data_IF_888678327221
#
_entry.id   IF_888678327221
#
_cell.length_a   1.000
_cell.length_b   1.000
_cell.length_c   1.000
_cell.angle_alpha   90.00
_cell.angle_beta   90.00
_cell.angle_gamma   90.00
#
_symmetry.space_group_name_H-M   'P 1'
#
loop_
_entity.id
_entity.type
_entity.pdbx_description
1 polymer ?
#
# COMPACT_ATOMS: atom_id res chain seq x y z
N UNK A 1 11.42 22.21 -4.98
CA UNK A 1 12.10 20.79 -5.30
C UNK A 1 12.99 20.34 -4.13
N UNK A 2 12.19 19.62 -2.61
CA UNK A 2 13.33 19.38 -1.65
C UNK A 2 13.73 17.87 -1.84
N UNK A 3 14.81 17.89 -1.61
CA UNK A 3 15.60 16.37 -1.94
C UNK A 3 14.08 15.04 -1.67
N UNK A 4 13.20 15.06 -1.37
CA UNK A 4 12.21 13.83 -1.40
C UNK A 4 11.48 13.88 -2.95
N UNK A 5 11.03 15.07 -3.48
CA UNK A 5 10.47 15.29 -4.35
C UNK A 5 11.57 14.79 -5.60
N UNK A 6 12.67 15.08 -5.61
CA UNK A 6 13.67 14.77 -6.29
C UNK A 6 14.44 13.16 -6.60
N UNK A 7 14.05 12.59 -5.25
CA UNK A 7 14.10 10.64 -4.52
C UNK A 7 12.83 10.33 -5.71
N UNK A 8 12.07 10.98 -5.54
CA UNK A 8 10.56 10.35 -5.68
C UNK A 8 10.63 10.22 -7.33
N UNK A 9 11.04 11.97 -7.89
CA UNK A 9 11.10 11.57 -9.46
C UNK A 9 11.93 10.26 -10.13
N UNK A 10 13.06 10.56 -9.58
CA UNK A 10 14.02 9.40 -9.96
C UNK A 10 13.62 8.22 -10.30
N UNK A 11 12.82 7.84 -8.53
CA UNK A 11 12.60 6.36 -8.39
C UNK A 11 11.46 6.27 -9.30
N UNK A 12 10.10 7.11 -9.74
CA UNK A 12 9.38 6.42 -10.61
C UNK A 12 10.09 6.91 -12.14
N UNK A 13 11.29 7.65 -12.24
CA UNK A 13 11.36 7.43 -13.74
C UNK A 13 12.34 5.80 -14.03
N UNK A 14 12.80 5.49 -13.01
CA UNK A 14 13.69 4.41 -12.84
C UNK A 14 12.29 2.90 -13.14
N UNK A 15 11.28 3.15 -11.85
CA UNK A 15 10.15 1.94 -12.67
C UNK A 15 9.71 1.83 -13.77
N UNK A 16 9.31 2.94 -14.28
CA UNK A 16 9.20 3.23 -16.10
C UNK A 16 10.31 2.76 -17.26
N UNK A 17 11.93 2.49 -16.68
CA UNK A 17 12.55 2.25 -17.26
C UNK A 17 12.89 0.27 -17.29
N UNK A 18 12.75 0.13 -19.40
CA UNK A 18 12.35 -1.41 -19.27
C UNK A 18 13.87 -2.08 -18.81
N UNK A 19 15.13 -1.31 -18.61
CA UNK A 19 16.40 -1.44 -18.47
C UNK A 19 16.89 -1.45 -17.24
N UNK A 20 15.75 -0.69 -15.99
CA UNK A 20 15.63 -0.51 -14.85
C UNK A 20 14.59 -1.46 -13.93
N UNK A 21 13.76 -0.89 -13.15
CA UNK A 21 13.40 -1.49 -12.45
C UNK A 21 11.51 -2.39 -12.75
N UNK A 22 10.78 -1.63 -14.02
CA UNK A 22 10.05 -1.98 -14.59
C UNK A 22 9.74 -3.00 -14.67
N UNK A 23 10.71 -4.22 -14.77
CA UNK A 23 10.56 -5.85 -14.49
C UNK A 23 10.17 -6.35 -13.29
N UNK A 24 10.47 -5.42 -12.05
CA UNK A 24 10.29 -5.76 -10.58
C UNK A 24 8.75 -5.59 -10.16
N UNK A 25 8.63 -3.87 -10.96
CA UNK A 25 7.70 -3.24 -10.11
C UNK A 25 6.06 -4.02 -10.63
N UNK A 26 5.29 -3.71 -9.99
CA UNK A 26 3.91 -4.41 -10.26
C UNK A 26 2.53 -3.94 -9.85
N UNK A 27 1.49 -3.77 -10.44
CA UNK A 27 -0.02 -3.11 -10.26
C UNK A 27 -0.39 -3.50 -8.84
N UNK A 28 0.04 -2.19 -7.68
CA UNK A 28 -0.67 -2.77 -6.40
C UNK A 28 -2.43 -2.04 -6.31
N UNK A 29 -3.48 -2.50 -5.94
CA UNK A 29 -4.44 -2.63 -6.42
C UNK A 29 -4.65 -2.97 -4.58
N UNK A 30 -5.60 -2.34 -3.59
CA UNK A 30 -5.70 -2.24 -2.22
C UNK A 30 -7.19 -1.56 -2.20
N UNK A 31 -7.88 -2.42 -0.88
CA UNK A 31 -9.19 -2.36 -0.57
C UNK A 31 -8.99 -1.87 0.96
N UNK A 32 -9.63 -1.30 1.33
CA UNK A 32 -10.20 -0.81 2.65
C UNK A 32 -11.32 -0.82 3.17
N UNK A 33 -12.38 -1.61 3.80
CA UNK A 33 -13.29 -1.82 4.35
C UNK A 33 -13.47 -0.88 5.81
N UNK A 34 -14.09 0.00 5.79
CA UNK A 34 -14.44 1.11 6.92
C UNK A 34 -16.07 0.11 6.97
N UNK A 35 -16.24 -0.02 8.75
CA UNK A 35 -17.05 -0.64 8.80
C UNK A 35 -18.29 0.50 9.02
N UNK A 36 -18.99 0.98 9.12
CA UNK A 36 -20.21 1.91 8.96
C UNK A 36 -20.44 1.80 10.63
N UNK A 37 -20.70 2.85 11.20
CA UNK A 37 -21.08 2.83 12.70
C UNK A 37 -22.77 2.74 12.57
N UNK A 38 -22.75 3.03 13.90
CA UNK A 38 -24.49 3.38 14.47
C UNK A 38 -24.58 4.70 14.12
N UNK A 39 -25.46 5.50 13.48
CA UNK A 39 -25.23 6.70 13.53
C UNK A 39 -27.42 6.85 14.18
N UNK A 40 -27.33 7.94 15.27
CA UNK A 40 -28.28 7.90 15.96
C UNK A 40 -28.97 9.10 15.14
N UNK A 41 -28.87 9.56 14.38
CA UNK A 41 -29.17 10.98 14.00
C UNK A 41 -30.26 10.26 12.54
N UNK A 42 -29.71 8.98 11.79
CA UNK A 42 -30.61 8.49 11.24
C UNK A 42 -31.04 7.09 11.78
N UNK A 43 -31.10 6.64 13.02
CA UNK A 43 -32.00 5.40 13.35
C UNK A 43 -31.24 4.17 12.83
N UNK A 44 -30.21 4.75 11.89
CA UNK A 44 -29.87 2.75 10.94
C UNK A 44 -28.54 2.59 11.54
N UNK A 45 -28.01 1.23 10.79
CA UNK A 45 -26.27 1.44 10.87
C UNK A 45 -25.57 1.63 9.13
N UNK A 46 -24.64 3.23 9.20
CA UNK A 46 -23.95 3.42 8.45
C UNK A 46 -23.59 2.18 7.08
N UNK A 47 -23.82 2.40 6.26
CA UNK A 47 -23.13 1.38 4.86
C UNK A 47 -21.78 0.98 5.29
N UNK A 48 -21.08 0.04 4.90
CA UNK A 48 -19.43 -0.30 4.77
C UNK A 48 -19.24 0.51 3.74
N UNK A 49 -18.26 1.70 3.82
CA UNK A 49 -17.73 2.47 2.48
C UNK A 49 -16.60 1.18 2.28
N UNK A 50 -15.89 1.02 1.13
CA UNK A 50 -14.78 0.02 0.71
C UNK A 50 -14.08 1.41 -0.20
N UNK A 51 -13.00 2.37 0.74
CA UNK A 51 -11.85 2.87 -0.37
C UNK A 51 -11.09 2.18 -0.96
N UNK A 52 -10.94 2.33 -2.31
CA UNK A 52 -9.68 1.56 -2.92
C UNK A 52 -8.25 2.31 -2.94
N UNK A 53 -7.05 1.42 -2.96
CA UNK A 53 -6.25 2.36 -3.30
C UNK A 53 -5.09 1.75 -4.31
N UNK A 54 -4.62 2.45 -5.57
CA UNK A 54 -4.24 2.23 -6.56
C UNK A 54 -2.61 2.75 -6.70
N UNK A 55 -1.83 1.81 -7.09
CA UNK A 55 -0.42 2.74 -6.78
C UNK A 55 0.25 1.39 -7.61
N UNK A 56 1.86 1.41 -8.07
CA UNK A 56 2.75 0.48 -8.17
C UNK A 56 3.47 0.13 -7.67
N UNK A 57 4.18 -0.93 -7.37
CA UNK A 57 5.71 -1.18 -5.97
C UNK A 57 5.77 -2.87 -6.46
N UNK A 58 7.31 -3.10 -5.71
CA UNK A 58 7.98 -3.75 -5.85
C UNK A 58 7.52 -5.38 -4.79
N UNK A 59 7.29 -6.44 -5.53
CA UNK A 59 6.93 -7.78 -4.48
C UNK A 59 8.51 -8.31 -3.82
N UNK A 60 8.70 -8.74 -3.02
CA UNK A 60 9.74 -9.01 -2.45
C UNK A 60 9.38 -10.08 -1.04
N UNK A 61 10.31 -11.03 -1.04
CA UNK A 61 10.36 -11.64 0.11
C UNK A 61 11.37 -11.42 1.20
N UNK A 62 10.68 -12.10 2.78
CA UNK A 62 11.82 -12.06 3.25
C UNK A 62 12.94 -12.42 3.75
N UNK A 63 14.00 -12.03 4.15
CA UNK A 63 15.38 -12.88 4.21
C UNK A 63 15.37 -13.65 5.47
N UNK A 64 16.07 -14.93 5.11
CA UNK A 64 15.66 -16.20 6.21
C UNK A 64 16.01 -15.30 7.76
N UNK A 65 16.76 -13.98 7.96
CA UNK A 65 17.34 -13.50 9.38
C UNK A 65 16.18 -12.91 9.91
N UNK A 66 15.21 -12.48 8.78
CA UNK A 66 13.93 -11.66 9.38
C UNK A 66 12.82 -12.71 9.70
N UNK A 67 12.39 -13.76 9.47
CA UNK A 67 11.76 -14.89 9.66
C UNK A 67 11.65 -15.36 11.26
N UNK A 68 10.81 -14.73 12.02
CA UNK A 68 11.11 -15.38 13.64
C UNK A 68 9.96 -16.71 13.43
N UNK A 69 9.22 -16.96 12.41
CA UNK A 69 8.22 -17.77 12.31
C UNK A 69 7.26 -17.18 13.42
N UNK A 70 6.98 -16.59 13.97
CA UNK A 70 6.03 -15.99 14.89
C UNK A 70 5.13 -14.66 14.00
N UNK A 71 5.77 -13.78 13.87
CA UNK A 71 5.34 -12.42 12.98
C UNK A 71 5.66 -12.31 11.93
N UNK A 72 6.82 -12.67 11.39
CA UNK A 72 7.25 -13.16 9.92
C UNK A 72 7.88 -14.50 9.69
N UNK A 73 6.56 -14.74 8.96
CA UNK A 73 6.50 -16.13 8.17
C UNK A 73 6.99 -15.95 7.03
N UNK A 74 7.93 -17.46 6.25
CA UNK A 74 8.51 -17.82 4.95
C UNK A 74 7.08 -17.66 3.99
N UNK A 75 6.35 -17.67 3.91
CA UNK A 75 4.95 -17.15 3.49
C UNK A 75 4.62 -15.63 3.01
N UNK A 76 5.26 -14.89 4.05
CA UNK A 76 4.89 -13.71 3.86
C UNK A 76 5.88 -13.01 2.67
N UNK A 77 4.89 -12.07 2.38
CA UNK A 77 5.40 -10.82 1.29
C UNK A 77 5.53 -9.31 1.61
N UNK A 78 6.98 -9.03 1.21
CA UNK A 78 7.23 -7.70 1.59
C UNK A 78 6.88 -6.64 0.33
N UNK A 79 5.91 -5.77 0.35
CA UNK A 79 5.77 -4.81 -0.34
C UNK A 79 6.30 -3.51 -0.35
N UNK A 80 6.71 -3.09 -1.78
CA UNK A 80 7.40 -1.77 -1.41
C UNK A 80 6.73 -0.94 -2.53
N UNK A 81 6.21 0.42 -1.67
CA UNK A 81 5.35 1.35 -2.54
C UNK A 81 5.71 2.68 -2.40
N UNK A 82 5.87 3.40 -3.71
CA UNK A 82 6.04 4.96 -3.06
C UNK A 82 4.87 5.85 -2.67
N UNK A 83 5.46 6.34 -1.95
CA UNK A 83 4.10 7.62 -1.07
C UNK A 83 3.30 8.32 -2.60
N UNK A 84 4.20 8.72 -3.50
CA UNK A 84 3.91 10.08 -3.92
C UNK A 84 2.49 8.95 -5.51
N UNK A 85 3.19 7.41 -5.57
CA UNK A 85 2.25 7.12 -6.66
C UNK A 85 0.96 6.33 -6.04
N UNK A 86 0.96 6.14 -4.57
CA UNK A 86 -0.43 5.41 -4.14
C UNK A 86 -1.48 6.55 -3.91
N UNK A 87 -2.61 6.62 -4.64
CA UNK A 87 -3.53 7.46 -4.29
C UNK A 87 -4.75 6.53 -4.12
N UNK A 88 -5.55 7.40 -2.96
CA UNK A 88 -7.30 6.89 -2.59
C UNK A 88 -8.42 6.99 -3.64
N UNK A 89 -9.40 6.25 -3.53
CA UNK A 89 -10.02 6.27 -4.56
C UNK A 89 -11.21 5.35 -3.77
N UNK A 90 -12.48 6.53 -3.62
CA UNK A 90 -13.68 5.89 -3.14
C UNK A 90 -14.20 4.93 -4.31
N UNK A 91 -15.53 4.03 -4.12
CA UNK A 91 -15.79 3.76 -5.59
C UNK A 91 -16.10 4.33 -7.10
N UNK A 92 -15.57 4.47 -7.71
CA UNK A 92 -16.49 5.50 -8.92
C UNK A 92 -15.41 6.47 -9.32
N UNK A 93 -14.28 6.72 -8.33
CA UNK A 93 -13.33 8.17 -8.34
C UNK A 93 -11.90 7.96 -8.10
N UNK A 94 -10.91 8.07 -8.85
CA UNK A 94 -9.68 8.34 -7.95
C UNK A 94 -9.63 9.64 -7.65
N UNK A 95 -9.43 9.60 -6.44
CA UNK A 95 -9.02 11.11 -5.64
C UNK A 95 -7.40 11.57 -5.28
N UNK A 96 -6.82 12.74 -6.22
CA UNK A 96 -5.92 12.83 -5.49
C UNK A 96 -5.35 13.23 -4.55
N UNK A 97 -5.66 12.42 -3.54
CA UNK A 97 -5.38 12.24 -2.10
C UNK A 97 -4.46 11.31 -1.64
N UNK A 98 -3.39 10.93 -1.56
CA UNK A 98 -2.24 10.17 -1.12
C UNK A 98 -3.12 9.22 -0.29
N UNK A 99 -2.71 7.75 -0.47
CA UNK A 99 -2.96 7.11 0.42
C UNK A 99 -2.13 6.37 1.30
N UNK A 100 -2.46 6.38 2.56
CA UNK A 100 -2.32 5.79 3.72
C UNK A 100 -2.29 4.26 4.20
N UNK A 101 -1.76 3.10 3.23
CA UNK A 101 -2.54 1.74 3.72
C UNK A 101 -2.46 1.44 5.05
N UNK A 102 -3.19 0.65 5.60
CA UNK A 102 -3.38 0.16 7.38
C UNK A 102 -3.35 -1.27 7.10
N UNK A 103 -3.05 -1.50 8.57
CA UNK A 103 -3.22 -3.09 9.27
C UNK A 103 -4.78 -3.31 8.75
N UNK A 104 -4.65 -3.78 8.47
CA UNK A 104 -5.86 -5.02 8.04
C UNK A 104 -6.96 -4.89 6.89
N UNK A 105 -5.97 -3.91 5.81
CA UNK A 105 -6.18 -3.57 4.90
C UNK A 105 -5.55 -4.67 3.88
N UNK A 106 -6.78 -5.20 2.47
CA UNK A 106 -6.35 -6.10 1.55
C UNK A 106 -5.68 -5.76 0.11
N UNK A 107 -4.60 -6.00 0.14
CA UNK A 107 -3.78 -5.65 -1.00
C UNK A 107 -3.67 -6.94 -2.07
N UNK A 108 -3.77 -6.74 -3.32
CA UNK A 108 -4.01 -7.41 -4.55
C UNK A 108 -4.08 -9.42 -4.04
N UNK A 109 -5.26 -9.35 -3.26
CA UNK A 109 -6.13 -10.70 -2.47
C UNK A 109 -4.68 -11.67 -1.19
N UNK A 110 -3.85 -10.27 -0.73
CA UNK A 110 -3.19 -10.55 0.30
C UNK A 110 -3.80 -9.75 1.24
N UNK A 111 -3.47 -9.99 2.99
CA UNK A 111 -4.20 -9.04 3.85
C UNK A 111 -2.67 -8.61 4.30
N UNK A 112 -3.02 -7.13 4.76
CA UNK A 112 -1.84 -6.42 5.35
C UNK A 112 -1.78 -6.59 6.83
N UNK A 113 -0.71 -7.40 6.89
CA UNK A 113 -0.51 -7.55 8.33
C UNK A 113 0.17 -6.54 9.27
N UNK A 114 1.63 -5.44 8.71
CA UNK A 114 1.92 -4.46 9.16
C UNK A 114 2.42 -3.34 8.35
N UNK A 115 2.50 -1.89 8.70
CA UNK A 115 3.08 -1.04 8.16
C UNK A 115 4.12 -0.20 8.35
N UNK A 116 4.99 -0.06 7.53
CA UNK A 116 5.89 1.04 7.81
C UNK A 116 6.02 1.98 7.02
N UNK A 117 6.97 3.24 7.57
CA UNK A 117 7.00 4.20 6.59
C UNK A 117 8.33 4.62 7.02
N UNK A 118 8.94 4.83 5.72
CA UNK A 118 10.36 5.32 5.48
C UNK A 118 10.48 6.36 5.90
N UNK A 119 11.94 6.46 7.04
CA UNK A 119 12.30 8.05 7.60
C UNK A 119 12.54 9.50 6.33
N UNK A 120 12.85 8.68 5.16
CA UNK A 120 12.53 9.97 4.13
C UNK A 120 11.06 10.17 4.06
N UNK A 121 10.50 9.55 4.36
CA UNK A 121 9.02 9.84 4.16
C UNK A 121 8.63 9.38 2.37
N UNK A 122 9.39 9.12 1.43
CA UNK A 122 9.55 8.84 0.37
C UNK A 122 8.51 7.53 -0.14
N UNK A 123 8.52 6.30 0.67
CA UNK A 123 7.94 5.10 0.18
C UNK A 123 7.61 4.23 1.65
N UNK A 124 6.86 3.18 1.24
CA UNK A 124 5.74 2.46 2.20
C UNK A 124 6.44 0.95 2.09
N UNK A 125 6.92 0.87 3.27
CA UNK A 125 6.93 -1.17 3.40
C UNK A 125 5.86 -2.14 4.08
N UNK A 126 4.84 -2.63 3.49
CA UNK A 126 3.92 -3.19 3.68
C UNK A 126 4.17 -4.78 4.25
N UNK A 127 3.86 -5.47 5.20
CA UNK A 127 4.18 -6.78 5.07
C UNK A 127 2.39 -7.33 4.79
N UNK A 128 2.92 -8.32 3.75
CA UNK A 128 1.87 -8.89 3.27
C UNK A 128 1.42 -10.31 3.57
N UNK A 129 0.79 -11.36 3.99
CA UNK A 129 0.13 -12.63 3.94
C UNK A 129 -1.16 -13.19 3.42
N UNK A 130 -1.46 -14.14 2.66
CA UNK A 130 -1.97 -14.84 2.52
C UNK A 130 -3.56 -15.23 3.61
#
# INVERSE_FOLDING_TARGET
>A
MGMREELQAELAEAFDDPDGLADAVKPVAGSRTVKGGYDPEIGGTVQASTIHYTGRGVFGSYVAKEIDGTRIQTEDVKLLVLQNELFEGQVGAVTDAPAAPKIGDQVSGYRVLNVAKDPAQATWTIQLRK
#
